data_IF_490024816199
#
_entry.id   IF_490024816199
#
_cell.length_a   1.000
_cell.length_b   1.000
_cell.length_c   1.000
_cell.angle_alpha   90.00
_cell.angle_beta   90.00
_cell.angle_gamma   90.00
#
_symmetry.space_group_name_H-M   'P 1'
#
loop_
_entity.id
_entity.type
_entity.pdbx_description
1 polymer ?
#
# COMPACT_ATOMS: atom_id res chain seq x y z
N UNK A 1 1.43 -16.57 21.47
CA UNK A 1 2.43 -15.50 20.12
C UNK A 1 2.01 -15.26 19.65
N UNK A 2 2.31 -13.90 19.48
CA UNK A 2 2.09 -12.63 18.00
C UNK A 2 1.94 -13.72 16.93
N UNK A 3 1.20 -12.81 15.92
CA UNK A 3 1.25 -13.67 14.33
C UNK A 3 1.27 -12.39 13.68
N UNK A 4 1.96 -12.57 12.46
CA UNK A 4 1.93 -11.29 11.58
C UNK A 4 2.38 -11.88 9.93
N UNK A 5 0.76 -11.94 9.34
CA UNK A 5 1.34 -11.97 7.71
C UNK A 5 1.23 -10.89 6.96
N UNK A 6 2.94 -11.12 6.49
CA UNK A 6 3.27 -10.18 5.08
C UNK A 6 2.40 -10.46 4.00
N UNK A 7 2.51 -9.45 3.28
CA UNK A 7 1.73 -9.64 2.10
C UNK A 7 2.17 -8.92 0.19
N UNK A 8 2.71 -9.23 -0.47
CA UNK A 8 3.08 -8.57 -1.37
C UNK A 8 2.12 -9.16 -2.70
N UNK A 9 1.78 -7.90 -3.70
CA UNK A 9 1.22 -8.34 -5.53
C UNK A 9 2.17 -8.38 -5.96
N UNK A 10 2.40 -9.95 -6.62
CA UNK A 10 3.77 -9.43 -7.75
C UNK A 10 3.09 -9.50 -8.76
N UNK A 11 3.60 -8.86 -10.02
CA UNK A 11 3.09 -8.93 -11.62
C UNK A 11 4.54 -8.85 -12.56
N UNK A 12 4.65 -10.31 -13.21
CA UNK A 12 6.06 -9.58 -14.20
C UNK A 12 7.40 -9.15 -13.54
N UNK A 13 7.13 -9.27 -12.14
CA UNK A 13 8.71 -9.12 -10.99
C UNK A 13 9.77 -10.39 -11.58
N UNK A 14 11.26 -9.89 -11.47
CA UNK A 14 12.29 -10.82 -11.63
C UNK A 14 12.04 -11.74 -10.33
N UNK A 15 12.43 -12.90 -10.68
CA UNK A 15 12.45 -14.19 -9.45
C UNK A 15 13.52 -13.53 -8.64
N UNK A 16 14.96 -13.76 -9.36
CA UNK A 16 16.26 -13.11 -8.14
C UNK A 16 15.87 -12.39 -7.05
N UNK A 17 14.98 -11.36 -7.86
CA UNK A 17 15.04 -9.63 -6.89
C UNK A 17 13.86 -10.30 -5.71
N UNK A 18 12.79 -11.39 -6.03
CA UNK A 18 11.63 -11.74 -4.99
C UNK A 18 12.10 -12.56 -4.09
N UNK A 19 13.63 -13.45 -4.47
CA UNK A 19 14.49 -14.35 -4.04
C UNK A 19 15.37 -13.11 -2.66
N UNK A 20 15.91 -11.86 -3.22
CA UNK A 20 16.63 -10.77 -2.57
C UNK A 20 15.71 -10.43 -1.55
N UNK A 21 14.88 -9.92 -1.80
CA UNK A 21 13.79 -9.66 -0.81
C UNK A 21 12.74 -10.47 0.51
N UNK A 22 13.02 -11.78 -0.17
CA UNK A 22 12.72 -12.87 0.56
C UNK A 22 13.57 -12.69 1.83
N UNK A 23 15.82 -13.26 1.51
CA UNK A 23 16.49 -13.19 2.14
C UNK A 23 16.29 -12.19 3.09
N UNK A 24 16.07 -10.93 2.79
CA UNK A 24 16.41 -10.01 3.55
C UNK A 24 15.23 -9.79 4.52
N UNK A 25 14.11 -10.09 4.49
CA UNK A 25 13.56 -10.42 5.51
C UNK A 25 13.01 -11.00 6.49
N UNK A 26 13.85 -12.30 6.02
CA UNK A 26 14.55 -13.39 7.01
C UNK A 26 15.13 -12.82 7.79
N UNK A 27 16.42 -11.84 7.55
CA UNK A 27 17.49 -11.40 8.71
C UNK A 27 16.59 -10.28 9.40
N UNK A 28 15.51 -9.70 9.01
CA UNK A 28 14.71 -8.79 9.70
C UNK A 28 14.36 -9.90 10.42
N UNK A 29 12.69 -10.75 10.34
CA UNK A 29 12.25 -11.53 11.50
C UNK A 29 13.44 -11.97 11.93
N UNK A 30 14.72 -12.50 11.79
CA UNK A 30 15.66 -13.13 13.25
C UNK A 30 16.08 -12.33 13.93
N UNK A 31 16.24 -10.61 13.32
CA UNK A 31 16.54 -9.68 14.40
C UNK A 31 15.61 -9.49 15.34
N UNK A 32 14.06 -9.85 14.68
CA UNK A 32 13.13 -9.64 15.60
C UNK A 32 13.09 -10.35 17.12
N UNK A 33 12.89 -11.91 16.40
CA UNK A 33 13.19 -13.11 17.36
C UNK A 33 14.63 -12.65 18.41
N UNK A 34 15.32 -12.02 18.04
CA UNK A 34 16.90 -12.01 18.95
C UNK A 34 16.41 -10.79 20.01
N UNK A 35 15.64 -9.55 19.52
CA UNK A 35 15.78 -8.62 20.57
C UNK A 35 14.73 -8.47 21.21
N UNK A 36 13.45 -8.60 20.48
CA UNK A 36 11.97 -8.93 21.20
C UNK A 36 11.44 -9.74 21.66
N UNK A 37 11.67 -11.17 20.89
CA UNK A 37 11.12 -12.86 21.27
C UNK A 37 10.10 -12.75 20.16
N UNK A 38 9.16 -14.42 20.48
CA UNK A 38 8.81 -15.14 19.41
C UNK A 38 7.81 -14.16 18.52
N UNK A 39 7.71 -14.83 17.41
CA UNK A 39 6.73 -14.02 16.67
C UNK A 39 6.91 -15.12 15.38
N UNK A 40 5.82 -15.39 14.86
CA UNK A 40 5.18 -16.17 13.73
C UNK A 40 4.93 -15.58 12.87
N UNK A 41 5.59 -15.45 11.78
CA UNK A 41 5.41 -14.68 10.45
C UNK A 41 5.15 -15.99 8.98
N UNK A 42 4.04 -15.50 8.27
CA UNK A 42 3.78 -15.87 7.19
C UNK A 42 4.09 -14.67 6.18
N UNK A 43 4.97 -14.91 4.82
CA UNK A 43 5.09 -14.37 3.43
C UNK A 43 4.11 -14.98 2.54
N UNK A 44 3.36 -14.03 2.03
CA UNK A 44 2.10 -14.39 0.80
C UNK A 44 2.38 -13.43 -0.12
N UNK A 45 3.07 -14.54 -1.29
CA UNK A 45 3.15 -13.68 -2.75
C UNK A 45 2.28 -13.96 -3.23
N UNK A 46 1.20 -12.85 -3.70
CA UNK A 46 -0.07 -13.08 -4.88
C UNK A 46 0.48 -12.77 -5.74
N UNK A 47 0.01 -13.54 -6.86
CA UNK A 47 0.63 -13.40 -7.98
C UNK A 47 -0.23 -13.61 -9.12
N UNK A 48 0.15 -11.65 -9.36
CA UNK A 48 -1.22 -11.61 -10.55
C UNK A 48 -0.95 -11.97 -12.20
N UNK A 49 0.57 -12.77 -12.22
CA UNK A 49 1.55 -12.49 -13.37
C UNK A 49 0.46 -13.73 -14.56
N UNK A 50 0.67 -13.11 -16.07
CA UNK A 50 0.01 -14.23 -16.74
C UNK A 50 0.78 -15.39 -16.87
N UNK A 51 1.85 -15.47 -16.21
CA UNK A 51 2.44 -16.60 -15.99
C UNK A 51 3.05 -16.65 -14.75
N UNK A 52 2.78 -17.83 -14.22
CA UNK A 52 3.44 -18.45 -12.92
C UNK A 52 4.98 -17.90 -12.75
N UNK A 53 5.74 -17.09 -11.65
CA UNK A 53 6.59 -17.04 -11.10
C UNK A 53 7.30 -17.79 -10.84
N UNK A 54 7.35 -18.53 -9.72
CA UNK A 54 7.50 -19.55 -8.98
C UNK A 54 6.57 -20.97 -9.01
N UNK A 55 7.32 -21.65 -9.36
CA UNK A 55 7.16 -23.61 -9.83
C UNK A 55 7.06 -23.94 -7.68
N UNK A 56 6.41 -24.97 -7.81
CA UNK A 56 6.04 -25.74 -6.19
C UNK A 56 7.77 -26.43 -5.72
N UNK A 57 8.58 -26.68 -6.43
CA UNK A 57 9.65 -26.86 -6.37
C UNK A 57 10.28 -25.63 -5.91
N UNK A 58 10.48 -24.58 -6.42
CA UNK A 58 10.97 -23.00 -5.75
C UNK A 58 10.55 -23.04 -4.44
N UNK A 59 9.03 -22.73 -4.30
CA UNK A 59 8.66 -22.70 -3.07
C UNK A 59 8.59 -23.57 -1.74
N UNK A 60 8.82 -24.75 -2.00
CA UNK A 60 9.28 -25.32 -1.05
C UNK A 60 10.80 -25.33 -0.84
N UNK A 61 11.97 -25.67 -2.03
CA UNK A 61 13.39 -24.78 -1.68
C UNK A 61 13.41 -23.33 -0.88
N UNK A 62 12.26 -22.18 -1.38
CA UNK A 62 12.32 -21.53 -0.44
C UNK A 62 11.80 -21.85 1.26
N UNK A 63 11.23 -22.62 1.62
CA UNK A 63 10.68 -22.63 2.99
C UNK A 63 11.49 -23.59 3.59
N UNK A 64 12.76 -24.39 2.64
CA UNK A 64 13.64 -25.17 3.49
C UNK A 64 15.03 -24.03 3.89
N UNK A 65 15.38 -23.17 3.01
CA UNK A 65 16.03 -22.19 2.98
C UNK A 65 16.00 -20.86 4.44
N UNK A 66 14.25 -20.63 4.43
CA UNK A 66 13.36 -20.00 5.61
C UNK A 66 14.32 -20.75 7.00
N UNK A 67 13.97 -21.97 7.14
CA UNK A 67 14.66 -22.80 8.29
C UNK A 67 13.61 -22.48 9.38
N UNK A 68 11.99 -22.51 9.09
CA UNK A 68 11.39 -21.94 10.29
C UNK A 68 11.22 -20.43 10.70
N UNK A 69 11.99 -19.89 10.46
CA UNK A 69 12.06 -18.31 10.54
C UNK A 69 10.50 -17.78 10.41
N UNK A 70 10.35 -18.18 8.95
CA UNK A 70 8.97 -17.86 8.78
C UNK A 70 8.55 -19.05 7.65
N UNK A 71 7.11 -18.57 7.34
CA UNK A 71 6.91 -19.70 6.47
C UNK A 71 6.25 -18.67 5.31
N UNK A 72 6.89 -19.14 3.86
CA UNK A 72 6.36 -18.41 2.85
C UNK A 72 5.17 -19.18 1.93
N UNK A 73 4.49 -18.19 1.76
CA UNK A 73 2.92 -18.82 0.85
C UNK A 73 3.05 -17.93 -0.44
N UNK A 74 2.67 -19.00 -1.82
CA UNK A 74 2.42 -18.84 -2.82
C UNK A 74 1.24 -18.54 -3.57
N UNK A 75 0.85 -17.64 -3.80
CA UNK A 75 -0.71 -17.81 -4.66
C UNK A 75 -0.73 -17.44 -5.76
N UNK A 76 -1.63 -17.87 -6.80
CA UNK A 76 -1.92 -18.09 -8.27
C UNK A 76 -3.01 -17.38 -8.18
N UNK A 77 -3.35 -15.88 -8.58
CA UNK A 77 -4.63 -15.33 -8.82
C UNK A 77 -5.27 -15.56 -10.44
N UNK A 78 -4.45 -15.94 -11.40
CA UNK A 78 -4.79 -16.63 -12.59
C UNK A 78 -4.95 -15.26 -13.45
N UNK A 79 -5.08 -13.82 -12.87
CA UNK A 79 -5.86 -12.63 -13.22
C UNK A 79 -4.64 -11.38 -13.06
N UNK A 80 -4.78 -10.49 -13.80
CA UNK A 80 -4.11 -9.54 -13.28
C UNK A 80 -5.01 -8.60 -12.37
N UNK A 81 -4.97 -9.20 -10.96
CA UNK A 81 -5.90 -8.20 -9.81
C UNK A 81 -5.49 -6.51 -9.37
N UNK A 82 -4.72 -6.12 -9.66
CA UNK A 82 -4.58 -5.15 -9.40
C UNK A 82 -3.62 -5.21 -7.67
N UNK A 83 -3.28 -3.90 -6.87
CA UNK A 83 -3.02 -3.90 -5.76
C UNK A 83 -4.37 -4.28 -4.63
N UNK A 84 -5.12 -3.63 -4.95
CA UNK A 84 -6.53 -3.14 -3.79
C UNK A 84 -6.97 -5.22 -3.96
N UNK A 85 -7.56 -5.53 -4.47
CA UNK A 85 -8.09 -6.96 -4.92
C UNK A 85 -7.11 -8.01 -4.62
N UNK A 86 -5.83 -7.89 -5.08
CA UNK A 86 -4.59 -8.54 -4.75
C UNK A 86 -4.58 -8.63 -3.16
N UNK A 87 -4.21 -7.63 -2.42
CA UNK A 87 -4.45 -7.45 -1.10
C UNK A 87 -5.59 -8.28 -0.21
N UNK A 88 -6.86 -7.71 -0.85
CA UNK A 88 -7.88 -8.72 -0.59
C UNK A 88 -7.86 -9.64 -0.53
N UNK A 89 -7.79 -10.40 -1.53
CA UNK A 89 -7.62 -11.84 -2.25
C UNK A 89 -6.67 -12.42 -0.73
N UNK A 90 -5.79 -12.07 -0.48
CA UNK A 90 -4.69 -12.75 0.58
C UNK A 90 -4.99 -12.60 1.84
N UNK A 91 -5.54 -11.00 2.24
CA UNK A 91 -6.48 -10.75 3.84
C UNK A 91 -8.09 -11.75 4.13
N UNK A 92 -8.58 -12.39 2.87
CA UNK A 92 -9.87 -12.58 3.03
C UNK A 92 -9.76 -13.63 4.24
N UNK A 93 -8.95 -14.85 4.28
CA UNK A 93 -9.03 -15.76 5.93
C UNK A 93 -7.45 -15.70 6.32
N UNK A 94 -7.12 -14.38 6.74
CA UNK A 94 -6.12 -13.96 7.73
C UNK A 94 -6.86 -13.92 8.97
N UNK A 95 -5.81 -14.78 9.98
CA UNK A 95 -6.19 -14.74 11.19
C UNK A 95 -5.03 -14.57 11.93
N UNK A 96 -4.04 -13.34 11.64
CA UNK A 96 -2.73 -13.15 11.76
C UNK A 96 -3.18 -12.20 12.79
N UNK A 97 -2.53 -11.74 13.57
CA UNK A 97 -3.03 -10.17 14.98
C UNK A 97 -2.60 -8.88 13.62
N UNK A 98 -2.01 -9.30 13.25
CA UNK A 98 -1.61 -8.12 12.30
C UNK A 98 -1.03 -8.77 10.95
N UNK A 99 -1.96 -7.73 10.23
CA UNK A 99 -1.29 -7.86 8.48
C UNK A 99 0.04 -6.76 8.14
N UNK A 100 0.66 -7.01 6.85
CA UNK A 100 1.81 -6.46 6.56
C UNK A 100 1.69 -6.14 5.41
N UNK A 101 1.35 -4.84 4.54
CA UNK A 101 1.36 -4.31 3.39
C UNK A 101 3.19 -4.03 2.67
N UNK A 102 3.92 -4.90 1.84
CA UNK A 102 5.21 -4.80 1.51
C UNK A 102 4.99 -4.62 -0.17
N UNK A 103 5.76 -3.49 -1.00
CA UNK A 103 5.75 -3.98 -2.57
C UNK A 103 7.18 -5.19 -2.34
N UNK A 104 7.00 -5.93 -3.49
CA UNK A 104 7.92 -7.06 -3.91
C UNK A 104 9.19 -6.24 -4.18
N UNK A 105 9.89 -5.41 -4.43
CA UNK A 105 10.84 -4.81 -4.41
C UNK A 105 11.20 -3.43 -3.04
N UNK A 106 11.21 -4.28 -1.89
CA UNK A 106 11.12 -3.08 -0.75
C UNK A 106 11.67 -4.34 -0.07
N UNK A 107 13.03 -3.62 0.65
CA UNK A 107 14.37 -4.44 1.43
C UNK A 107 13.67 -3.16 2.77
N UNK A 108 13.57 -4.22 3.55
CA UNK A 108 13.50 -3.39 5.30
C UNK A 108 15.09 -3.80 6.03
N UNK A 109 15.15 -2.43 7.09
CA UNK A 109 16.63 -1.88 7.61
C UNK A 109 15.98 -3.03 8.64
N UNK A 110 17.07 -3.88 9.18
CA UNK A 110 16.88 -5.27 9.86
C UNK A 110 16.04 -4.96 11.11
N UNK A 111 15.40 -3.72 11.91
CA UNK A 111 15.18 -3.33 13.15
C UNK A 111 13.51 -2.56 12.30
N UNK A 112 13.42 -2.57 10.92
CA UNK A 112 12.13 -1.73 10.87
C UNK A 112 11.01 -2.49 11.18
N UNK A 113 10.80 -3.84 11.09
CA UNK A 113 9.22 -4.61 11.10
C UNK A 113 9.50 -4.14 13.27
N UNK A 114 10.81 -4.19 13.82
CA UNK A 114 10.34 -4.54 15.68
C UNK A 114 9.83 -3.08 15.84
N UNK A 115 10.32 -1.75 14.86
CA UNK A 115 9.64 -0.48 15.35
C UNK A 115 8.34 0.41 14.95
N UNK A 116 8.04 -0.38 13.97
CA UNK A 116 6.64 -0.82 13.09
C UNK A 116 5.82 -1.72 14.33
N UNK A 117 6.01 -2.40 14.42
CA UNK A 117 5.45 -3.23 15.53
C UNK A 117 4.74 -2.56 16.98
N UNK A 118 6.34 -1.97 17.14
CA UNK A 118 6.03 -1.14 18.65
C UNK A 118 4.79 -0.12 18.85
N UNK A 119 4.93 0.86 17.89
CA UNK A 119 3.86 2.03 18.22
C UNK A 119 2.59 1.45 17.65
N UNK A 120 2.09 0.04 17.42
CA UNK A 120 0.61 -0.88 17.23
C UNK A 120 0.41 -1.20 18.56
N UNK A 121 0.97 -1.33 19.55
CA UNK A 121 0.71 -1.86 20.75
C UNK A 121 -0.17 -0.92 21.63
N UNK A 122 -0.33 0.36 20.96
CA UNK A 122 -1.27 1.42 21.14
C UNK A 122 -2.54 1.33 20.28
N UNK A 123 -3.84 0.80 21.07
CA UNK A 123 -4.62 -0.08 20.99
C UNK A 123 -5.80 1.41 20.04
N UNK A 124 -5.03 2.67 20.02
CA UNK A 124 -6.05 3.85 18.93
C UNK A 124 -4.92 3.81 17.69
N UNK A 125 -3.91 3.40 17.72
CA UNK A 125 -2.92 3.31 16.03
C UNK A 125 -3.52 2.24 15.38
N UNK A 126 -4.25 2.48 14.55
CA UNK A 126 -5.09 1.48 13.45
C UNK A 126 -3.41 0.96 12.35
N UNK A 127 -2.88 1.82 12.20
CA UNK A 127 -1.66 1.73 11.03
C UNK A 127 -0.21 2.09 11.34
N UNK A 128 0.88 1.69 10.95
CA UNK A 128 2.47 2.18 10.91
C UNK A 128 2.69 1.97 9.60
N UNK A 129 3.24 3.23 9.44
CA UNK A 129 4.19 3.41 8.03
C UNK A 129 5.72 3.64 7.81
N UNK A 130 5.95 2.69 7.45
CA UNK A 130 8.09 2.93 7.15
C UNK A 130 8.31 4.07 6.73
N UNK A 131 9.19 4.84 6.95
CA UNK A 131 10.16 6.06 5.93
C UNK A 131 10.85 4.80 4.64
N UNK A 132 9.96 5.56 3.43
CA UNK A 132 11.18 5.04 2.85
C UNK A 132 12.39 5.61 1.66
N UNK A 133 13.22 4.87 1.41
CA UNK A 133 14.21 5.55 0.62
C UNK A 133 14.92 5.01 -0.30
N UNK A 134 15.27 5.59 -1.83
CA UNK A 134 15.80 6.59 -1.38
C UNK A 134 14.66 7.96 -1.64
N UNK A 135 13.33 7.70 -2.12
CA UNK A 135 12.32 8.34 -2.46
C UNK A 135 11.13 8.10 -1.11
N UNK A 136 10.56 9.07 -0.77
CA UNK A 136 9.47 8.91 0.14
C UNK A 136 8.14 10.14 -0.14
N UNK A 137 7.29 9.85 0.18
CA UNK A 137 6.29 10.92 0.44
C UNK A 137 6.26 12.10 1.16
N UNK A 138 6.92 13.09 1.28
CA UNK A 138 7.50 14.20 2.25
C UNK A 138 6.12 14.85 2.95
N UNK A 139 5.15 13.85 3.24
CA UNK A 139 3.76 14.38 4.28
C UNK A 139 4.15 14.84 5.57
N UNK A 140 3.42 15.71 6.49
CA UNK A 140 3.68 16.38 7.35
C UNK A 140 3.22 15.15 8.23
N UNK A 141 3.76 14.63 9.28
CA UNK A 141 3.56 14.12 10.67
C UNK A 141 3.72 15.02 12.13
N UNK A 142 2.84 14.73 12.93
CA UNK A 142 3.70 15.09 14.31
C UNK A 142 4.67 14.76 14.78
N UNK A 143 6.14 15.70 14.86
CA UNK A 143 7.81 14.73 15.23
C UNK A 143 7.12 14.31 16.38
N UNK A 144 6.24 14.33 17.89
CA UNK A 144 6.26 13.84 19.21
C UNK A 144 5.51 12.51 19.23
N UNK A 145 4.44 12.19 18.39
CA UNK A 145 3.84 10.98 17.90
C UNK A 145 4.01 10.14 16.69
N UNK A 146 4.44 10.90 15.88
CA UNK A 146 4.45 10.33 14.12
C UNK A 146 2.85 10.07 13.79
N UNK A 147 1.69 10.47 14.20
CA UNK A 147 0.81 11.10 13.57
C UNK A 147 0.95 11.65 12.53
N UNK A 148 0.09 10.50 11.14
CA UNK A 148 0.05 11.75 10.19
C UNK A 148 -1.29 11.45 9.24
N UNK A 149 -1.86 12.11 8.15
CA UNK A 149 -3.00 11.64 7.56
C UNK A 149 -3.17 10.67 6.74
N UNK A 150 -2.12 10.25 6.21
CA UNK A 150 -2.12 8.92 5.54
C UNK A 150 -0.78 8.24 5.39
N UNK A 151 -1.05 6.91 5.34
CA UNK A 151 0.21 6.12 4.43
C UNK A 151 0.20 5.38 3.01
N UNK A 152 1.28 5.48 2.71
CA UNK A 152 1.77 4.97 1.73
C UNK A 152 1.85 3.08 1.61
N UNK A 153 0.72 2.20 1.14
CA UNK A 153 0.75 0.88 1.22
C UNK A 153 2.16 0.48 0.85
N UNK A 154 3.18 1.09 0.13
CA UNK A 154 4.14 0.39 -0.08
C UNK A 154 5.31 -0.49 1.32
N UNK A 155 5.00 0.13 2.19
CA UNK A 155 5.49 -0.96 3.70
C UNK A 155 4.66 -0.19 4.92
N UNK A 156 3.44 -1.01 4.43
CA UNK A 156 2.66 -0.68 6.17
C UNK A 156 2.29 -1.92 6.93
N UNK A 157 2.01 -1.53 8.41
CA UNK A 157 1.58 -3.07 9.21
C UNK A 157 0.08 -2.42 9.53
N UNK A 158 -0.68 -3.13 10.07
CA UNK A 158 -1.56 -2.71 10.44
C UNK A 158 -2.38 -3.87 11.18
N UNK A 159 -3.18 -3.64 11.92
CA UNK A 159 -4.19 -4.75 13.51
C UNK A 159 -5.15 -5.29 12.03
N UNK A 160 -5.36 -6.84 11.73
CA UNK A 160 -5.84 -7.19 11.00
C UNK A 160 -7.64 -7.35 11.50
N UNK A 161 -7.97 -6.92 12.87
CA UNK A 161 -9.50 -6.66 12.93
C UNK A 161 -9.58 -5.09 12.19
N UNK A 162 -9.15 -4.55 12.36
CA UNK A 162 -9.34 -2.74 11.44
C UNK A 162 -9.26 -3.27 9.87
N UNK A 163 -8.66 -3.94 8.98
CA UNK A 163 -9.03 -4.64 8.20
C UNK A 163 -10.00 -4.97 7.49
N UNK A 164 -10.49 -6.37 8.84
CA UNK A 164 -11.90 -6.73 8.69
C UNK A 164 -13.08 -5.88 9.03
N UNK A 165 -12.63 -4.78 9.95
CA UNK A 165 -14.07 -3.73 10.59
C UNK A 165 -13.90 -2.78 8.90
N UNK A 166 -13.00 -2.36 8.44
CA UNK A 166 -13.24 -1.47 6.99
C UNK A 166 -13.19 -2.20 6.00
N UNK A 167 -13.51 -3.36 5.99
CA UNK A 167 -13.80 -4.34 4.56
C UNK A 167 -12.81 -4.32 3.78
N UNK A 168 -11.50 -4.33 4.53
CA UNK A 168 -10.35 -4.46 3.21
C UNK A 168 -10.23 -2.99 2.52
N UNK A 169 -9.56 -3.16 1.42
CA UNK A 169 -9.35 -1.62 0.00
C UNK A 169 -10.92 -2.07 -0.98
N UNK A 170 -11.27 -1.24 -1.12
CA UNK A 170 -12.05 -1.03 -1.96
C UNK A 170 -11.66 -1.33 -3.73
N UNK A 171 -11.45 -2.11 -3.66
CA UNK A 171 -11.15 -2.96 -4.97
C UNK A 171 -12.27 -2.80 -5.83
N UNK A 172 -13.32 -2.46 -5.70
CA UNK A 172 -14.29 -2.18 -6.75
C UNK A 172 -14.07 -0.44 -7.35
N UNK A 173 -13.62 0.31 -6.52
CA UNK A 173 -13.57 1.80 -6.93
C UNK A 173 -11.56 1.62 -7.57
N UNK A 174 -11.15 1.19 -7.21
CA UNK A 174 -9.63 1.09 -7.23
C UNK A 174 -9.04 0.17 -7.58
N UNK A 175 -8.52 0.07 -8.65
CA UNK A 175 -7.28 -0.79 -9.00
C UNK A 175 -5.84 -0.74 -8.58
N UNK A 176 -5.44 0.20 -8.79
CA UNK A 176 -3.97 0.67 -8.03
C UNK A 176 -4.11 1.89 -7.92
N UNK A 177 -3.33 2.89 -7.34
CA UNK A 177 -3.36 4.16 -6.52
C UNK A 177 -4.60 4.34 -5.98
N UNK A 178 -4.34 5.49 -5.51
CA UNK A 178 -5.40 6.12 -4.49
C UNK A 178 -6.21 5.10 -3.02
N UNK A 179 -5.78 3.70 -3.33
CA UNK A 179 -6.23 2.70 -2.42
C UNK A 179 -5.57 2.78 -1.19
N UNK A 180 -4.24 3.46 -1.00
CA UNK A 180 -3.63 3.61 -0.19
C UNK A 180 -4.02 4.83 0.92
N UNK A 181 -4.39 5.82 0.13
CA UNK A 181 -4.56 7.03 0.39
C UNK A 181 -6.78 6.89 0.89
N UNK A 182 -7.55 5.97 0.40
CA UNK A 182 -8.97 6.09 0.56
C UNK A 182 -8.91 4.68 1.63
N UNK A 183 -8.16 3.49 2.17
CA UNK A 183 -7.53 3.02 3.02
C UNK A 183 -7.20 3.53 4.64
N UNK A 184 -5.89 4.28 3.92
CA UNK A 184 -6.21 5.04 5.36
C UNK A 184 -6.89 6.11 5.90
N UNK A 185 -7.75 6.78 5.22
CA UNK A 185 -8.99 7.62 5.27
C UNK A 185 -10.27 6.83 6.13
N UNK A 186 -10.09 5.76 5.85
CA UNK A 186 -11.34 4.88 6.29
C UNK A 186 -10.57 4.10 7.39
N UNK A 187 -9.74 3.92 7.73
CA UNK A 187 -8.93 3.54 9.06
C UNK A 187 -9.52 5.13 9.96
N UNK A 188 -8.94 5.95 9.26
CA UNK A 188 -9.20 7.38 10.49
C UNK A 188 -10.80 7.48 10.28
N UNK A 189 -11.68 7.35 9.85
CA UNK A 189 -13.00 7.47 9.60
C UNK A 189 -13.57 6.80 11.19
N UNK A 190 -13.07 5.38 10.77
CA UNK A 190 -13.15 4.48 12.01
C UNK A 190 -12.39 4.66 13.68
N UNK A 191 -11.61 6.35 13.85
CA UNK A 191 -11.37 6.48 15.05
C UNK A 191 -9.93 5.77 14.95
N UNK A 192 -9.25 5.54 14.40
CA UNK A 192 -7.75 5.05 14.58
C UNK A 192 -7.18 6.30 13.90
N UNK A 193 -5.41 5.95 14.77
CA UNK A 193 -4.11 6.97 14.33
C UNK A 193 -3.66 6.15 13.02
N UNK A 194 -3.22 6.90 12.39
CA UNK A 194 -2.05 6.68 11.41
C UNK A 194 -0.84 7.05 11.51
N UNK A 195 0.23 6.15 12.29
CA UNK A 195 1.89 6.65 12.31
C UNK A 195 2.85 6.69 11.54
N UNK A 196 2.99 7.20 11.17
CA UNK A 196 4.59 7.36 10.38
C UNK A 196 5.82 6.86 11.12
N UNK A 197 6.52 6.42 11.06
CA UNK A 197 7.97 5.60 11.59
C UNK A 197 8.79 5.93 11.16
N UNK A 198 9.75 7.57 11.28
CA UNK A 198 10.52 7.94 10.63
C UNK A 198 11.92 6.79 10.52
N UNK A 199 12.43 5.90 11.95
CA UNK A 199 13.11 4.99 12.38
C UNK A 199 13.30 4.37 11.45
N UNK A 200 11.80 3.49 11.10
CA UNK A 200 11.74 2.57 10.48
C UNK A 200 12.37 2.47 8.96
N UNK A 201 13.14 2.08 8.57
CA UNK A 201 13.44 2.52 7.56
C UNK A 201 13.45 1.04 6.16
N UNK A 202 12.85 1.27 4.87
CA UNK A 202 12.09 0.70 4.40
C UNK A 202 12.95 1.07 2.60
N UNK A 203 13.83 -0.19 2.51
CA UNK A 203 14.46 0.64 0.78
C UNK A 203 13.70 0.39 -0.35
N UNK A 204 13.19 1.06 -0.85
CA UNK A 204 11.75 0.82 -1.92
C UNK A 204 12.93 1.30 -2.92
N UNK A 205 13.07 0.36 -4.02
CA UNK A 205 14.25 0.02 -5.38
C UNK A 205 13.06 0.95 -6.58
N UNK A 206 12.46 1.97 -6.62
CA UNK A 206 12.42 3.12 -7.55
C UNK A 206 12.75 2.96 -8.52
N UNK A 207 12.91 2.58 -9.94
CA UNK A 207 13.57 3.13 -10.83
C UNK A 207 13.64 4.32 -11.47
N UNK A 208 14.79 5.22 -10.99
CA UNK A 208 14.54 6.36 -11.60
C UNK A 208 15.53 6.76 -12.87
N UNK A 209 14.41 7.82 -13.41
CA UNK A 209 15.37 8.06 -14.43
C UNK A 209 16.63 8.81 -14.61
N UNK A 210 17.51 9.22 -15.16
CA UNK A 210 19.13 9.79 -15.03
C UNK A 210 18.39 11.33 -14.57
N UNK A 211 17.72 12.11 -14.54
CA UNK A 211 17.19 12.98 -14.11
C UNK A 211 16.53 13.06 -12.65
N UNK A 212 16.45 11.87 -12.38
CA UNK A 212 16.13 11.51 -11.00
C UNK A 212 14.22 11.58 -10.54
N UNK A 213 13.65 11.82 -11.72
CA UNK A 213 12.65 11.76 -12.08
C UNK A 213 12.03 10.54 -11.85
N UNK A 214 10.90 10.09 -12.00
CA UNK A 214 10.05 9.00 -12.18
C UNK A 214 9.44 9.10 -13.76
N UNK A 215 9.30 7.92 -14.55
CA UNK A 215 8.95 8.10 -16.01
C UNK A 215 7.82 6.78 -15.56
N UNK A 216 6.33 6.93 -15.73
CA UNK A 216 5.25 6.27 -15.40
C UNK A 216 5.16 6.06 -17.17
N UNK A 217 4.29 4.40 -16.77
CA UNK A 217 3.76 3.49 -18.02
C UNK A 217 2.57 4.41 -18.47
N UNK A 218 2.22 4.43 -19.76
CA UNK A 218 0.72 4.75 -19.89
C UNK A 218 -0.63 4.00 -19.12
N UNK A 219 -0.05 2.58 -18.64
CA UNK A 219 -0.87 2.08 -18.04
C UNK A 219 -1.23 2.87 -16.47
N UNK A 220 0.31 3.37 -15.89
CA UNK A 220 0.41 3.94 -14.34
C UNK A 220 -0.30 5.48 -14.85
N UNK A 221 0.07 5.91 -15.52
CA UNK A 221 -0.58 7.44 -15.70
C UNK A 221 -1.91 7.36 -16.10
N UNK A 222 -2.99 6.27 -16.72
CA UNK A 222 -4.01 5.92 -17.02
C UNK A 222 -4.65 5.61 -15.07
N UNK A 223 -4.37 4.88 -14.46
CA UNK A 223 -4.81 4.16 -13.04
C UNK A 223 -4.25 5.35 -11.98
N UNK A 224 -3.39 6.07 -12.32
CA UNK A 224 -3.47 7.38 -11.97
C UNK A 224 -4.29 8.65 -11.79
N UNK A 225 -4.56 9.20 -13.06
CA UNK A 225 -5.81 9.72 -13.53
C UNK A 225 -7.10 9.33 -13.02
N UNK A 226 -7.43 8.24 -13.12
CA UNK A 226 -9.18 7.52 -12.96
C UNK A 226 -9.28 7.34 -11.57
N UNK A 227 -8.10 6.39 -10.57
CA UNK A 227 -7.43 6.75 -9.25
C UNK A 227 -7.67 8.11 -8.51
N UNK A 228 -7.54 9.01 -9.29
CA UNK A 228 -7.57 10.50 -8.88
C UNK A 228 -9.15 11.29 -8.77
N UNK A 229 -9.88 10.50 -10.00
CA UNK A 229 -10.75 11.23 -10.35
C UNK A 229 -12.16 10.40 -9.28
N UNK A 230 -11.78 9.59 -9.01
CA UNK A 230 -13.11 8.46 -8.42
C UNK A 230 -12.43 8.89 -6.61
N UNK A 231 -11.42 8.93 -6.37
CA UNK A 231 -11.03 9.44 -5.34
C UNK A 231 -11.30 10.43 -4.58
N UNK A 232 -11.54 11.65 -5.61
CA UNK A 232 -12.15 12.93 -5.03
C UNK A 232 -13.60 12.52 -5.42
N UNK A 233 -14.50 11.85 -6.31
CA UNK A 233 -15.63 11.85 -6.04
C UNK A 233 -16.47 10.85 -4.82
N UNK A 234 -15.61 9.82 -4.44
CA UNK A 234 -15.83 8.86 -3.10
C UNK A 234 -15.75 9.92 -1.96
N UNK A 235 -14.72 10.66 -1.83
CA UNK A 235 -14.43 11.72 -0.90
C UNK A 235 -15.38 13.04 -0.95
N UNK A 236 -16.32 13.20 -1.21
CA UNK A 236 -17.26 14.36 -1.79
C UNK A 236 -16.61 15.82 -2.25
N UNK A 237 -15.94 15.73 -3.17
CA UNK A 237 -15.20 16.89 -3.50
C UNK A 237 -15.82 16.58 -5.07
N UNK A 238 -16.65 17.40 -5.37
CA UNK A 238 -17.38 18.13 -6.70
C UNK A 238 -16.75 18.61 -7.19
N UNK A 239 -16.34 20.17 -6.47
CA UNK A 239 -15.19 20.55 -7.68
C UNK A 239 -13.77 20.01 -7.88
N UNK A 240 -13.51 19.37 -7.19
CA UNK A 240 -12.24 18.91 -7.49
C UNK A 240 -12.67 17.70 -8.71
N UNK A 241 -13.58 16.82 -8.60
CA UNK A 241 -13.61 15.91 -9.57
C UNK A 241 -13.95 16.89 -10.99
N UNK A 242 -14.74 17.91 -10.70
CA UNK A 242 -15.01 18.70 -11.95
C UNK A 242 -13.49 19.28 -12.29
N UNK A 243 -12.50 19.91 -11.50
CA UNK A 243 -11.17 19.97 -12.10
C UNK A 243 -10.66 19.21 -12.50
N UNK A 244 -10.06 17.85 -12.29
CA UNK A 244 -9.58 17.45 -12.28
C UNK A 244 -10.18 16.55 -14.19
N UNK A 245 -11.41 16.33 -14.19
CA UNK A 245 -11.83 15.96 -15.22
C UNK A 245 -11.63 16.94 -16.58
N UNK A 246 -11.47 18.22 -16.34
CA UNK A 246 -11.10 19.68 -17.35
C UNK A 246 -9.44 19.24 -17.61
N UNK A 247 -8.47 19.25 -16.35
CA UNK A 247 -7.33 19.18 -16.76
C UNK A 247 -6.93 17.95 -17.49
N UNK A 248 -7.62 16.78 -17.14
CA UNK A 248 -7.09 15.12 -17.53
C UNK A 248 -7.68 15.43 -19.30
N UNK A 249 -8.88 15.84 -19.26
CA UNK A 249 -9.22 15.87 -21.05
C UNK A 249 -8.57 17.06 -21.62
N UNK A 250 -7.40 17.64 -21.35
CA UNK A 250 -6.74 18.36 -22.37
C UNK A 250 -5.48 17.48 -21.63
N UNK A 251 -4.99 16.44 -21.22
CA UNK A 251 -4.03 15.81 -21.02
C UNK A 251 -3.55 14.71 -22.30
N UNK A 252 -2.72 14.03 -21.65
CA UNK A 252 -2.70 12.70 -23.28
C UNK A 252 -3.86 11.75 -23.28
N UNK A 253 -3.48 11.15 -23.86
CA UNK A 253 -4.64 10.05 -24.57
C UNK A 253 -5.02 8.59 -23.15
N UNK A 254 -4.12 8.65 -22.16
CA UNK A 254 -4.04 7.93 -20.51
C UNK A 254 -5.06 8.26 -19.91
N UNK A 255 -5.14 9.85 -19.49
CA UNK A 255 -5.65 10.71 -18.88
C UNK A 255 -6.99 11.11 -19.31
N UNK A 256 -7.50 11.28 -20.92
CA UNK A 256 -8.49 11.35 -21.59
C UNK A 256 -9.56 10.09 -21.76
N UNK A 257 -8.99 9.49 -21.47
CA UNK A 257 -9.36 7.66 -21.13
C UNK A 257 -9.59 7.65 -19.86
N UNK A 258 -8.96 8.28 -18.73
CA UNK A 258 -9.83 8.02 -17.58
C UNK A 258 -10.71 8.34 -17.10
N UNK A 259 -10.83 10.04 -18.17
CA UNK A 259 -12.46 10.73 -17.65
C UNK A 259 -13.35 9.71 -18.40
N UNK A 260 -12.97 9.48 -19.91
CA UNK A 260 -14.01 8.50 -20.67
C UNK A 260 -14.92 7.44 -19.58
N UNK A 261 -13.42 6.73 -18.71
CA UNK A 261 -14.40 5.84 -17.89
C UNK A 261 -14.81 6.18 -16.93
N UNK A 262 -14.65 7.42 -16.19
CA UNK A 262 -15.37 8.03 -15.12
C UNK A 262 -16.95 8.46 -15.47
N UNK A 263 -16.81 9.25 -16.89
CA UNK A 263 -18.43 9.46 -17.09
C UNK A 263 -19.24 7.82 -17.60
N UNK A 264 -18.59 6.75 -18.29
CA UNK A 264 -19.28 5.54 -18.16
C UNK A 264 -19.40 5.00 -16.72
N UNK A 265 -18.82 5.06 -16.06
CA UNK A 265 -19.53 4.35 -14.65
C UNK A 265 -20.75 5.01 -14.04
N UNK A 266 -20.59 6.29 -14.05
CA UNK A 266 -21.34 7.03 -13.99
C UNK A 266 -22.56 7.13 -15.00
N UNK A 267 -22.71 6.77 -16.02
CA UNK A 267 -24.25 6.56 -16.84
C UNK A 267 -24.59 5.13 -16.60
N UNK A 268 -23.53 4.12 -16.19
CA UNK A 268 -23.98 2.81 -15.67
C UNK A 268 -24.19 2.77 -14.30
N UNK A 269 -24.15 3.89 -13.64
CA UNK A 269 -24.39 3.69 -12.21
C UNK A 269 -23.54 2.57 -10.96
N UNK A 270 -22.29 2.99 -11.76
CA UNK A 270 -20.76 2.20 -11.14
C UNK A 270 -19.86 2.84 -10.14
N UNK A 271 -20.36 4.08 -10.22
CA UNK A 271 -19.47 5.39 -8.83
C UNK A 271 -19.81 4.56 -7.84
N UNK A 272 -18.73 4.30 -6.74
CA UNK A 272 -18.22 4.47 -5.55
C UNK A 272 -19.32 5.06 -4.36
N UNK A 273 -20.32 4.72 -3.52
CA UNK A 273 -20.76 5.21 -2.64
C UNK A 273 -19.80 6.25 -2.17
N UNK A 274 -20.68 8.01 -2.13
CA UNK A 274 -19.85 9.11 -1.21
C UNK A 274 -20.11 8.86 -0.09
N UNK A 275 -18.63 9.33 0.48
CA UNK A 275 -18.48 8.86 2.38
C UNK A 275 -18.04 10.22 2.33
N UNK A 276 -17.76 10.93 3.72
CA UNK A 276 -17.35 11.65 4.41
C UNK A 276 -17.88 13.14 4.06
N UNK A 277 -19.29 12.84 3.38
CA UNK A 277 -19.71 14.42 3.60
C UNK A 277 -20.00 15.86 4.21
N UNK A 278 -19.17 15.49 5.45
CA UNK A 278 -18.46 16.52 6.19
C UNK A 278 -17.34 16.98 6.47
N UNK A 279 -16.76 16.37 5.41
CA UNK A 279 -14.61 16.71 5.30
C UNK A 279 -14.34 16.53 6.48
N UNK A 280 -14.75 15.51 7.24
CA UNK A 280 -13.88 15.02 8.54
C UNK A 280 -12.83 14.70 8.94
N UNK A 281 -12.33 13.95 7.50
CA UNK A 281 -11.66 13.07 7.30
C UNK A 281 -10.50 13.43 5.65
N UNK A 282 -10.83 13.60 4.70
CA UNK A 282 -10.24 13.29 3.32
C UNK A 282 -9.63 14.59 3.02
N UNK A 283 -8.69 14.68 3.66
CA UNK A 283 -8.09 16.21 2.60
C UNK A 283 -7.21 16.06 1.34
N UNK A 284 -7.95 17.75 0.67
CA UNK A 284 -7.48 17.75 -1.02
C UNK A 284 -6.75 19.42 -0.42
N UNK A 285 -5.64 19.19 -0.99
CA UNK A 285 -4.98 20.56 -0.75
C UNK A 285 -3.78 20.76 -2.07
N UNK A 286 -4.75 21.24 -3.12
CA UNK A 286 -3.79 21.81 -4.50
C UNK A 286 -4.13 20.32 -5.07
N UNK A 287 -2.99 19.66 -5.75
CA UNK A 287 -2.65 18.54 -6.14
C UNK A 287 -2.20 17.11 -4.96
N UNK A 288 -2.25 18.00 -3.81
CA UNK A 288 -1.57 16.93 -2.35
C UNK A 288 -2.65 16.80 -1.43
N UNK A 289 -2.40 15.35 -0.61
CA UNK A 289 -3.32 15.06 0.17
C UNK A 289 -3.26 15.21 1.50
N UNK A 290 -1.84 16.04 1.85
CA UNK A 290 -2.10 16.57 3.27
C UNK A 290 -0.79 17.71 3.22
N UNK A 291 -0.52 18.29 3.67
CA UNK A 291 0.27 19.58 4.03
C UNK A 291 1.82 18.76 3.80
N UNK A 292 2.44 19.32 3.27
CA UNK A 292 4.04 19.23 3.11
C UNK A 292 4.82 19.27 3.83
N UNK A 293 5.77 18.18 4.33
CA UNK A 293 6.75 18.64 5.31
C UNK A 293 8.01 19.94 4.61
N UNK A 294 7.77 19.80 3.16
CA UNK A 294 8.97 20.63 2.72
C UNK A 294 8.33 21.54 1.70
N UNK A 295 8.21 22.56 2.38
CA UNK A 295 7.28 23.61 1.38
C UNK A 295 8.47 24.46 0.82
N UNK A 296 8.69 24.36 -0.44
CA UNK A 296 9.66 25.27 -0.65
C UNK A 296 8.60 26.25 -1.32
N UNK A 297 9.03 27.75 -0.15
CA UNK A 297 8.18 29.20 -0.62
C UNK A 297 8.83 29.09 -2.19
N UNK A 298 7.47 29.00 -2.85
CA UNK A 298 7.86 30.05 -3.74
C UNK A 298 8.69 31.60 -3.97
#
# INVERSE_FOLDING_TARGET
MMELQIQSVIYGNKKEALLKAISALKQTVQVYHKKVGELKVSLVYGDASPNRIFLEEDVRRINENLNNEMEFQYRIFGFNSGTAKGHNLMGENCTADFMMIMNPDVILEPQCLTRMLMVLKDPKVGLAEARQTPLEHAKEYDIKTGETEWASTACTVFKTKIFKEIKGFDADTFFMYCDDLDFSWRIRLAGYKIIYVPSAIAYHAKKLAVDGGWKPTGAEVYYSAEAAILLAYKWAQPDRVKYLCEVFSRGGESEKKAVKEFEKRKQEGRLPEVIDKTHKIGRFLGDEYCEMRFKFSK
#
